data_IF_924218060545
#
_entry.id   IF_924218060545
#
_cell.length_a   1.000
_cell.length_b   1.000
_cell.length_c   1.000
_cell.angle_alpha   90.00
_cell.angle_beta   90.00
_cell.angle_gamma   90.00
#
_symmetry.space_group_name_H-M   'P 1'
#
loop_
_entity.id
_entity.type
_entity.pdbx_description
1 polymer ?
#
# COMPACT_ATOMS: atom_id res chain seq x y z
N UNK A 1 -4.53 14.45 -11.23
CA UNK A 1 -4.25 12.71 -11.38
C UNK A 1 -4.18 11.74 -12.01
N UNK A 2 -3.15 11.06 -13.13
CA UNK A 2 -3.85 9.82 -13.82
C UNK A 2 -3.09 8.91 -13.66
N UNK A 3 -4.38 7.84 -13.23
CA UNK A 3 -3.71 6.70 -12.99
C UNK A 3 -3.83 5.24 -13.56
N UNK A 4 -2.50 4.16 -13.85
CA UNK A 4 -2.07 3.51 -14.70
C UNK A 4 -3.40 2.29 -15.10
N UNK A 5 -4.04 1.79 -13.88
CA UNK A 5 -4.85 1.13 -13.76
C UNK A 5 -5.99 1.43 -13.37
N UNK A 6 -7.26 0.82 -13.81
CA UNK A 6 -8.69 0.85 -12.87
C UNK A 6 -8.52 0.75 -11.13
N UNK A 7 -7.89 -0.21 -11.00
CA UNK A 7 -7.60 -0.65 -9.52
C UNK A 7 -7.04 0.28 -8.68
N UNK A 8 -6.21 1.04 -9.46
CA UNK A 8 -5.44 2.10 -8.79
C UNK A 8 -6.44 3.07 -8.31
N UNK A 9 -7.34 3.71 -9.26
CA UNK A 9 -8.24 4.77 -8.91
C UNK A 9 -9.16 4.11 -7.87
N UNK A 10 -9.74 3.03 -8.35
CA UNK A 10 -10.70 2.54 -7.55
C UNK A 10 -10.30 2.50 -5.66
N UNK A 11 -8.72 2.11 -5.37
CA UNK A 11 -8.61 1.94 -4.35
C UNK A 11 -7.58 3.70 -3.76
N UNK A 12 -7.52 4.15 -4.51
CA UNK A 12 -7.31 5.52 -4.03
C UNK A 12 -8.51 6.40 -3.62
N UNK A 13 -9.74 6.05 -4.44
CA UNK A 13 -11.07 6.61 -3.83
C UNK A 13 -11.23 5.54 -2.58
N UNK A 14 -11.10 4.87 -2.40
CA UNK A 14 -11.31 3.79 -1.17
C UNK A 14 -10.51 4.63 0.05
N UNK A 15 -9.35 5.32 0.06
CA UNK A 15 -8.39 5.75 0.94
C UNK A 15 -9.20 7.36 1.37
N UNK A 16 -9.29 7.73 0.10
CA UNK A 16 -10.30 8.79 0.26
C UNK A 16 -11.67 9.30 1.07
N UNK A 17 -12.41 8.15 0.98
CA UNK A 17 -13.52 7.46 1.73
C UNK A 17 -13.64 7.49 3.45
N UNK A 18 -12.02 7.00 3.42
CA UNK A 18 -11.59 6.32 4.93
C UNK A 18 -10.83 7.79 5.97
N UNK A 19 -10.63 8.92 4.37
CA UNK A 19 -9.66 9.92 4.83
C UNK A 19 -8.53 9.18 5.16
N UNK A 20 -7.75 8.54 4.86
CA UNK A 20 -6.34 7.79 5.23
C UNK A 20 -5.07 8.52 3.77
N UNK A 21 -4.65 9.57 4.41
CA UNK A 21 -3.59 9.94 3.57
C UNK A 21 -2.77 8.88 2.95
N UNK A 22 -2.67 9.38 1.79
CA UNK A 22 -1.78 8.79 0.62
C UNK A 22 -1.16 9.39 -0.08
N UNK A 23 0.19 8.77 -0.81
CA UNK A 23 0.83 9.39 -2.47
C UNK A 23 0.95 7.93 -3.20
N UNK A 24 0.91 8.55 -4.57
CA UNK A 24 0.73 7.86 -5.57
C UNK A 24 2.39 8.07 -6.29
N UNK A 25 2.70 6.04 -6.55
CA UNK A 25 4.09 6.30 -7.48
C UNK A 25 5.24 7.07 -6.17
N UNK A 26 5.40 7.09 -5.06
CA UNK A 26 6.01 8.08 -3.86
C UNK A 26 7.46 7.83 -4.10
N UNK A 27 7.99 6.97 -4.20
CA UNK A 27 9.50 6.64 -4.82
C UNK A 27 9.94 4.81 -5.17
N UNK A 28 10.98 5.26 -6.63
CA UNK A 28 11.63 4.54 -7.01
C UNK A 28 12.27 3.81 -6.21
N UNK A 29 12.28 2.25 -6.18
CA UNK A 29 13.83 2.01 -5.58
C UNK A 29 14.56 0.83 -6.51
N UNK A 30 15.53 1.24 -6.03
CA UNK A 30 16.53 0.58 -7.34
C UNK A 30 16.91 -0.85 -6.51
N UNK A 31 16.81 -2.28 -7.51
CA UNK A 31 16.76 -3.88 -7.19
C UNK A 31 17.85 -4.40 -7.68
N UNK A 32 18.47 -4.16 -8.42
CA UNK A 32 19.46 -4.54 -9.22
C UNK A 32 20.12 -3.50 -10.20
N UNK A 33 21.20 -3.54 -10.36
CA UNK A 33 22.75 -2.39 -10.56
C UNK A 33 23.14 -3.42 -11.70
N UNK A 34 23.51 -3.40 -12.50
CA UNK A 34 25.02 -4.07 -13.68
C UNK A 34 26.21 -3.59 -12.87
N UNK A 35 27.26 -4.48 -13.81
CA UNK A 35 28.62 -3.75 -13.24
C UNK A 35 29.32 -2.79 -13.67
N UNK A 36 28.81 -1.78 -13.69
CA UNK A 36 29.27 -0.34 -14.16
C UNK A 36 28.31 0.51 -13.19
N UNK A 37 27.51 0.14 -12.67
CA UNK A 37 26.44 0.40 -11.73
C UNK A 37 24.56 1.14 -11.89
N UNK A 38 24.67 1.00 -13.33
CA UNK A 38 23.21 1.19 -13.61
C UNK A 38 22.08 0.31 -13.32
N UNK A 39 21.03 1.05 -13.12
CA UNK A 39 19.90 0.39 -12.55
C UNK A 39 19.57 -0.65 -13.52
N UNK A 40 18.92 -1.94 -13.31
CA UNK A 40 19.11 -2.79 -14.55
C UNK A 40 17.29 -3.46 -13.74
N UNK A 41 17.16 -3.22 -12.39
CA UNK A 41 15.71 -3.49 -12.56
C UNK A 41 15.22 -1.91 -11.07
N UNK A 42 13.94 -2.17 -11.55
CA UNK A 42 13.81 -1.05 -10.08
C UNK A 42 12.39 -1.29 -10.05
N UNK A 43 11.42 -1.15 -8.76
CA UNK A 43 10.55 -0.92 -8.30
C UNK A 43 9.87 0.27 -7.95
N UNK A 44 8.64 0.75 -8.48
CA UNK A 44 7.72 1.89 -7.78
C UNK A 44 6.39 1.33 -7.13
N UNK A 45 6.32 1.35 -6.08
CA UNK A 45 4.98 0.60 -5.27
C UNK A 45 4.20 2.13 -5.37
N UNK A 46 2.91 0.87 -6.09
CA UNK A 46 1.65 1.91 -6.94
C UNK A 46 1.27 3.18 -5.94
N UNK A 47 1.73 3.00 -3.76
CA UNK A 47 0.95 3.67 -2.56
C UNK A 47 1.82 4.51 -1.72
N UNK A 48 1.67 5.02 -1.41
CA UNK A 48 2.89 4.89 0.59
C UNK A 48 0.94 5.60 0.94
N UNK A 49 1.55 5.24 2.13
CA UNK A 49 0.48 5.53 3.51
C UNK A 49 0.83 6.57 4.92
N UNK A 50 1.54 7.43 4.96
CA UNK A 50 2.31 8.27 5.48
C UNK A 50 2.20 7.75 7.02
N UNK A 51 0.72 7.77 7.40
CA UNK A 51 0.84 7.86 8.55
C UNK A 51 1.15 6.33 9.34
N UNK A 52 0.70 5.41 8.19
CA UNK A 52 1.05 4.05 8.94
C UNK A 52 2.98 3.89 7.83
N UNK A 53 3.29 4.36 7.11
CA UNK A 53 4.71 4.28 6.79
C UNK A 53 4.75 3.12 5.96
N UNK A 54 3.75 2.69 5.10
CA UNK A 54 3.09 1.30 4.40
C UNK A 54 3.09 1.79 2.98
N UNK A 55 3.94 1.17 1.97
CA UNK A 55 4.25 1.18 0.73
C UNK A 55 2.88 0.09 0.61
N UNK A 56 2.41 0.54 -0.41
CA UNK A 56 0.96 -1.10 -1.00
C UNK A 56 1.81 -0.58 -2.76
N UNK A 57 1.30 -2.10 -3.09
CA UNK A 57 1.55 -1.92 -4.02
C UNK A 57 -0.15 -3.10 -4.73
N UNK A 58 -0.68 -2.69 -5.38
CA UNK A 58 -1.74 -2.79 -6.18
C UNK A 58 -2.06 -3.71 -7.21
N UNK A 59 -2.67 -5.28 -6.85
CA UNK A 59 -2.81 -6.68 -7.98
C UNK A 59 -4.37 -6.59 -8.62
N UNK A 60 -3.94 -7.22 -10.02
CA UNK A 60 -5.69 -6.95 -10.69
C UNK A 60 -5.39 -8.75 -11.08
N UNK A 61 -5.13 -9.52 -10.80
CA UNK A 61 -5.86 -10.79 -10.81
C UNK A 61 -4.56 -11.69 -11.92
N UNK A 62 -3.68 -10.72 -12.85
CA UNK A 62 -2.86 -11.72 -13.22
C UNK A 62 -2.07 -12.50 -12.70
N UNK A 63 -1.76 -13.97 -12.64
CA UNK A 63 -1.29 -14.26 -11.46
C UNK A 63 0.58 -13.97 -12.27
N UNK A 64 0.51 -14.60 -13.86
CA UNK A 64 1.82 -14.60 -13.92
C UNK A 64 2.45 -12.96 -13.88
N UNK A 65 1.58 -11.68 -13.82
CA UNK A 65 2.25 -10.49 -13.31
C UNK A 65 2.40 -10.36 -11.62
N UNK A 66 1.82 -11.40 -10.66
CA UNK A 66 1.65 -11.33 -9.50
C UNK A 66 2.90 -11.65 -8.84
N UNK A 67 3.42 -12.53 -9.64
CA UNK A 67 4.45 -13.60 -9.39
C UNK A 67 5.91 -12.65 -9.85
N UNK A 68 5.58 -11.84 -10.64
CA UNK A 68 7.04 -11.18 -10.80
C UNK A 68 6.88 -9.95 -9.92
N UNK A 69 5.29 -9.02 -9.41
CA UNK A 69 5.60 -8.17 -8.68
C UNK A 69 5.53 -8.53 -7.11
N UNK A 70 5.70 -9.76 -6.80
CA UNK A 70 5.89 -10.50 -5.63
C UNK A 70 7.31 -10.79 -5.49
N UNK A 71 7.82 -10.98 -6.64
CA UNK A 71 9.76 -11.66 -6.21
C UNK A 71 10.02 -9.77 -6.21
N UNK A 72 9.65 -9.25 -7.11
CA UNK A 72 10.28 -7.11 -6.87
C UNK A 72 10.29 -6.91 -5.53
N UNK A 73 8.95 -7.29 -4.80
CA UNK A 73 8.39 -6.80 -3.40
C UNK A 73 9.31 -7.43 -2.17
N UNK A 74 9.15 -8.97 -2.60
CA UNK A 74 10.68 -9.05 -1.75
C UNK A 74 11.81 -8.96 -1.76
N UNK A 75 12.33 -8.60 -3.08
CA UNK A 75 13.75 -7.94 -3.20
C UNK A 75 14.21 -6.75 -2.51
N UNK A 76 12.95 -5.99 -2.83
CA UNK A 76 12.84 -4.74 -2.09
C UNK A 76 13.25 -5.07 -0.61
N UNK A 77 12.19 -5.63 0.02
CA UNK A 77 12.67 -6.53 1.65
C UNK A 77 14.01 -6.86 1.89
N UNK A 78 14.18 -7.41 0.87
CA UNK A 78 16.10 -8.03 1.40
C UNK A 78 16.84 -6.67 1.16
N UNK A 79 17.19 -6.17 0.23
CA UNK A 79 17.58 -4.61 -0.36
C UNK A 79 17.24 -3.58 1.08
N UNK A 80 16.45 -3.40 1.96
CA UNK A 80 15.39 -2.34 2.42
C UNK A 80 14.49 -2.58 3.34
N UNK A 81 15.38 -3.44 4.41
CA UNK A 81 14.72 -4.04 5.51
C UNK A 81 13.52 -2.96 6.26
N UNK A 82 13.76 -1.93 6.51
CA UNK A 82 13.13 -0.81 6.90
C UNK A 82 11.82 -0.49 6.53
N UNK A 83 11.80 -0.78 5.16
CA UNK A 83 10.99 -0.62 4.28
C UNK A 83 9.07 -1.76 4.33
N UNK A 84 8.19 -1.47 4.78
CA UNK A 84 7.33 -1.67 5.26
C UNK A 84 6.64 -1.58 3.69
N UNK A 85 6.12 -3.27 2.77
CA UNK A 85 5.62 -2.94 1.55
C UNK A 85 4.44 -4.16 1.71
N UNK A 86 3.18 -4.35 1.18
CA UNK A 86 1.88 -4.93 0.90
C UNK A 86 1.82 -4.84 -0.69
N UNK A 87 1.57 -6.34 -0.90
CA UNK A 87 0.82 -6.45 -2.28
C UNK A 87 -0.46 -6.85 -2.26
N UNK A 88 -1.21 -6.33 -2.78
CA UNK A 88 -3.22 -6.02 -2.35
C UNK A 88 -3.27 -6.77 -3.39
N UNK A 89 -4.51 -7.65 -3.36
CA UNK A 89 -5.43 -8.01 -4.48
C UNK A 89 -6.55 -7.20 -4.69
N UNK A 90 -6.82 -7.25 -5.48
CA UNK A 90 -8.15 -6.81 -5.54
C UNK A 90 -9.08 -7.38 -4.89
N UNK A 91 -9.36 -8.71 -5.05
CA UNK A 91 -10.62 -9.25 -3.96
C UNK A 91 -9.99 -9.13 -2.84
N UNK A 92 -9.25 -9.14 -2.39
CA UNK A 92 -8.79 -9.17 -0.79
C UNK A 92 -9.39 -7.91 -0.31
N UNK A 93 -9.09 -6.77 -1.13
CA UNK A 93 -10.17 -5.45 -0.83
C UNK A 93 -11.27 -5.82 -0.74
N UNK A 94 -11.84 -6.39 -1.65
CA UNK A 94 -13.36 -6.26 -2.36
C UNK A 94 -14.09 -7.42 -0.88
N UNK A 95 -13.41 -8.38 -0.21
CA UNK A 95 -13.68 -8.89 1.01
C UNK A 95 -13.92 -8.23 1.91
N UNK A 96 -12.82 -7.17 2.19
CA UNK A 96 -12.23 -6.64 3.00
C UNK A 96 -13.96 -5.59 3.43
N UNK A 97 -14.32 -4.76 2.42
CA UNK A 97 -15.38 -3.89 2.11
C UNK A 97 -16.27 -4.69 2.97
N UNK A 98 -17.26 -5.81 1.95
CA UNK A 98 -18.02 -6.64 2.44
C UNK A 98 -17.92 -7.43 4.07
N UNK A 99 -16.76 -7.57 4.85
CA UNK A 99 -16.70 -7.51 5.70
C UNK A 99 -17.01 -7.23 7.43
N UNK A 100 -16.72 -5.54 6.62
CA UNK A 100 -16.74 -3.93 7.69
C UNK A 100 -18.47 -3.53 6.99
N UNK A 101 -18.96 -4.50 6.33
CA UNK A 101 -20.14 -3.60 6.42
C UNK A 101 -20.51 -2.76 5.46
N UNK A 102 -19.51 -2.17 4.35
CA UNK A 102 -19.59 -1.20 3.78
C UNK A 102 -19.74 -2.05 2.05
N UNK A 103 -20.35 -1.67 1.02
CA UNK A 103 -21.24 -2.00 0.24
C UNK A 103 -19.97 -1.86 -0.71
N UNK A 104 -19.85 -2.69 -1.47
CA UNK A 104 -18.71 -2.28 -2.55
C UNK A 104 -18.96 -1.63 -3.69
N UNK A 105 -18.27 -0.46 -3.99
CA UNK A 105 -18.46 0.82 -5.12
C UNK A 105 -19.37 0.05 -5.94
N UNK A 106 -20.28 0.59 -6.84
CA UNK A 106 -20.86 -0.04 -7.77
C UNK A 106 -20.70 -0.13 -9.12
N UNK A 107 -19.23 0.65 -9.12
CA UNK A 107 -18.07 0.24 -10.08
C UNK A 107 -17.53 -0.92 -10.51
N UNK A 108 -17.44 -1.75 -9.66
CA UNK A 108 -17.05 -2.83 -8.99
C UNK A 108 -17.71 -4.11 -8.86
N UNK A 109 -19.04 -4.52 -8.82
CA UNK A 109 -20.04 -5.53 -8.70
C UNK A 109 -20.04 -6.29 -9.68
N UNK A 110 -19.45 -6.13 -10.92
CA UNK A 110 -19.61 -6.52 -12.53
C UNK A 110 -18.58 -7.52 -13.12
N UNK A 111 -17.18 -7.76 -11.90
CA UNK A 111 -16.49 -8.42 -12.32
C UNK A 111 -17.13 -10.23 -11.28
N UNK A 112 -17.69 -10.71 -12.10
CA UNK A 112 -18.15 -11.71 -10.83
C UNK A 112 -17.40 -13.26 -10.57
N UNK A 113 -17.68 -14.01 -9.90
CA UNK A 113 -17.19 -14.93 -8.91
C UNK A 113 -16.53 -14.89 -8.01
N UNK A 114 -16.72 -16.06 -6.94
CA UNK A 114 -16.10 -16.08 -5.85
C UNK A 114 -15.15 -16.99 -5.37
N UNK A 115 -14.66 -17.23 -4.76
CA UNK A 115 -13.06 -18.40 -3.88
C UNK A 115 -11.36 -18.01 -4.35
N UNK A 116 -10.88 -18.11 -3.45
CA UNK A 116 -10.17 -18.71 -2.05
C UNK A 116 -9.53 -17.43 -1.21
N UNK A 117 -10.02 -17.14 -0.18
CA UNK A 117 -9.55 -16.67 1.34
C UNK A 117 -8.06 -16.46 1.14
N UNK A 118 -7.72 -15.12 0.73
CA UNK A 118 -6.09 -14.65 1.64
C UNK A 118 -6.48 -13.73 2.67
N UNK A 119 -5.81 -13.37 4.16
CA UNK A 119 -5.74 -13.16 4.79
C UNK A 119 -6.55 -11.59 4.84
N UNK A 120 -7.49 -10.71 5.56
CA UNK A 120 -7.63 -9.71 5.96
C UNK A 120 -6.57 -9.06 6.05
N UNK A 121 -6.47 -7.38 5.58
CA UNK A 121 -5.42 -6.50 5.16
C UNK A 121 -5.69 -5.73 6.92
N UNK A 122 -4.65 -6.40 7.78
CA UNK A 122 -4.32 -6.06 8.80
C UNK A 122 -3.22 -4.57 8.68
N UNK A 123 -3.69 -3.40 8.56
CA UNK A 123 -2.68 -2.12 8.31
C UNK A 123 -2.36 -2.55 9.83
N UNK A 124 -0.82 -2.21 9.78
CA UNK A 124 0.10 -1.95 11.05
C UNK A 124 -0.86 -0.71 11.91
N UNK A 125 -0.74 -1.10 13.20
CA UNK A 125 -0.95 0.72 13.95
C UNK A 125 -0.52 1.73 13.73
N UNK A 126 -1.70 2.60 13.76
CA UNK A 126 -1.45 4.32 13.53
C UNK A 126 -0.21 4.25 14.60
N UNK A 127 0.92 5.48 13.92
CA UNK A 127 1.86 5.80 14.83
C UNK A 127 1.36 6.97 15.43
N UNK A 128 1.02 7.51 16.33
CA UNK A 128 0.45 8.60 17.29
C UNK A 128 2.07 9.14 17.20
N UNK A 129 1.60 10.12 16.48
CA UNK A 129 2.80 11.25 16.59
C UNK A 129 2.75 11.72 17.80
N UNK A 130 3.48 11.22 19.14
CA UNK A 130 3.37 12.17 20.07
C UNK A 130 4.14 13.74 20.12
N UNK A 131 2.60 14.40 20.28
CA UNK A 131 2.53 15.76 20.30
C UNK A 131 2.87 15.95 21.88
N UNK A 132 3.85 16.67 22.82
CA UNK A 132 3.26 17.59 23.61
C UNK A 132 4.43 17.26 24.90
N UNK A 133 5.49 17.71 24.80
CA UNK A 133 6.42 17.47 26.41
C UNK A 133 5.77 18.78 27.14
N UNK A 134 5.69 18.63 28.18
CA UNK A 134 4.61 19.64 29.25
C UNK A 134 6.14 20.54 29.48
N UNK A 135 5.87 22.18 29.35
CA UNK A 135 5.77 23.16 29.91
C UNK A 135 6.83 22.97 31.39
N UNK A 136 7.92 23.31 31.12
CA UNK A 136 8.72 23.24 32.83
C UNK A 136 8.38 24.56 33.11
N UNK A 137 7.34 24.73 34.37
CA UNK A 137 7.20 25.71 35.21
C UNK A 137 8.20 25.92 36.39
N UNK A 138 8.91 26.89 36.39
CA UNK A 138 9.67 26.89 37.00
C UNK A 138 9.32 28.18 37.96
N UNK A 139 8.75 27.12 39.58
CA UNK A 139 8.08 28.66 40.20
C UNK A 139 9.51 28.81 41.30
N UNK A 140 9.80 30.44 41.26
CA UNK A 140 10.76 31.12 42.38
C UNK A 140 9.95 32.03 43.21
N UNK A 141 9.87 31.93 44.45
CA UNK A 141 9.81 32.23 45.55
C UNK A 141 10.15 31.90 46.48
#
# INVERSE_FOLDING_TARGET
MRFAHNSERQFAKLLDFYGIEWEYEPRTFTLERDRVGNPVQAFTPDFFLPEHELYIEVTTLNQKLVTKKNRKARRLQELYPDVAIKVLYQRDYLQLLVKYGLEPPEQLTEAGEPMTSAAPLELPARRTTGSESPVSGADTA
#
